data_IF_917976240508
#
_entry.id   IF_917976240508
#
_cell.length_a   1.000
_cell.length_b   1.000
_cell.length_c   1.000
_cell.angle_alpha   90.00
_cell.angle_beta   90.00
_cell.angle_gamma   90.00
#
_symmetry.space_group_name_H-M   'P 1'
#
loop_
_entity.id
_entity.type
_entity.pdbx_description
1 polymer ?
#
# COMPACT_ATOMS: atom_id res chain seq x y z
N UNK A 1 10.24 11.60 -31.12
CA UNK A 1 10.65 10.43 -31.50
C UNK A 1 11.17 9.70 -29.83
N UNK A 2 10.65 8.81 -29.45
CA UNK A 2 11.39 7.77 -28.49
C UNK A 2 12.22 6.83 -28.80
N UNK A 3 13.17 6.88 -28.41
CA UNK A 3 14.13 5.74 -28.87
C UNK A 3 14.25 5.14 -27.97
N UNK A 4 14.47 3.67 -28.74
CA UNK A 4 14.24 2.41 -28.09
C UNK A 4 15.58 2.21 -26.77
N UNK A 5 15.31 1.68 -25.02
CA UNK A 5 15.86 1.96 -24.25
C UNK A 5 15.97 0.56 -23.84
N UNK A 6 16.88 0.00 -23.14
CA UNK A 6 17.01 -0.83 -22.21
C UNK A 6 16.66 -0.66 -20.88
N UNK A 7 15.38 -1.85 -20.85
CA UNK A 7 15.11 -2.49 -19.82
C UNK A 7 14.81 -3.26 -19.07
N UNK A 8 14.92 -4.09 -17.96
CA UNK A 8 14.55 -5.04 -17.31
C UNK A 8 13.26 -5.71 -16.47
N UNK A 9 13.37 -6.56 -17.23
CA UNK A 9 11.84 -7.51 -17.46
C UNK A 9 12.00 -8.62 -16.50
N UNK A 10 10.55 -8.76 -15.58
CA UNK A 10 10.72 -9.70 -14.63
C UNK A 10 9.34 -10.41 -15.15
N UNK A 11 9.25 -11.65 -15.81
CA UNK A 11 8.23 -12.53 -16.29
C UNK A 11 8.27 -13.39 -15.27
N UNK A 12 6.89 -13.35 -14.39
CA UNK A 12 6.21 -13.83 -13.94
C UNK A 12 5.94 -15.47 -13.94
N UNK A 13 5.02 -15.77 -15.52
CA UNK A 13 4.81 -16.51 -15.77
C UNK A 13 5.88 -17.50 -16.69
N UNK A 14 7.29 -17.20 -17.00
CA UNK A 14 8.22 -17.85 -17.15
C UNK A 14 9.23 -17.78 -16.24
N UNK A 15 9.18 -17.21 -14.96
CA UNK A 15 9.70 -16.89 -14.44
C UNK A 15 11.44 -16.73 -14.04
N UNK A 16 11.40 -15.49 -15.00
CA UNK A 16 13.11 -14.77 -15.55
C UNK A 16 12.79 -13.46 -15.61
N UNK A 17 13.96 -13.60 -15.51
CA UNK A 17 14.35 -11.61 -15.02
C UNK A 17 15.47 -11.69 -16.32
N UNK A 18 15.00 -10.83 -17.60
CA UNK A 18 15.74 -10.48 -18.48
C UNK A 18 16.05 -9.05 -19.13
N UNK A 19 16.43 -8.53 -20.17
CA UNK A 19 16.93 -6.94 -20.69
C UNK A 19 16.28 -7.27 -21.77
N UNK A 20 15.66 -6.09 -22.63
CA UNK A 20 15.77 -5.84 -23.99
C UNK A 20 15.79 -4.19 -24.52
N UNK A 21 15.81 -4.21 -25.11
CA UNK A 21 15.89 -2.48 -25.65
C UNK A 21 14.53 -2.69 -26.25
N UNK A 22 13.65 -1.51 -25.84
CA UNK A 22 12.35 -1.43 -25.64
C UNK A 22 11.76 0.39 -26.00
N UNK A 23 10.98 0.78 -26.92
CA UNK A 23 10.64 2.25 -26.55
C UNK A 23 9.95 2.23 -24.98
N UNK A 24 10.07 3.37 -24.38
CA UNK A 24 9.51 3.56 -23.07
C UNK A 24 8.59 4.76 -23.42
N UNK A 25 7.56 4.31 -24.06
CA UNK A 25 6.29 5.22 -23.53
C UNK A 25 5.17 4.70 -23.09
N UNK A 26 4.17 5.39 -22.40
CA UNK A 26 2.84 4.80 -21.78
C UNK A 26 2.41 3.42 -22.66
N UNK A 27 2.00 4.36 -23.61
CA UNK A 27 1.60 2.58 -24.66
C UNK A 27 2.12 1.44 -25.08
N UNK A 28 3.56 1.64 -25.21
CA UNK A 28 4.16 0.74 -25.30
C UNK A 28 4.54 -0.08 -23.73
N UNK A 29 4.44 0.74 -22.81
CA UNK A 29 4.77 -0.09 -21.07
C UNK A 29 3.32 -0.88 -20.79
N UNK A 30 2.31 0.29 -21.37
CA UNK A 30 0.71 -1.01 -21.21
C UNK A 30 0.72 -2.02 -21.97
N UNK A 31 1.12 -1.94 -23.56
CA UNK A 31 1.16 -2.99 -24.27
C UNK A 31 2.31 -4.22 -23.47
N UNK A 32 3.06 -4.31 -23.22
CA UNK A 32 3.84 -4.99 -22.36
C UNK A 32 3.61 -5.52 -21.25
N UNK A 33 2.68 -4.75 -20.14
CA UNK A 33 2.05 -4.98 -18.85
C UNK A 33 0.69 -5.35 -18.85
N UNK A 34 0.52 -5.29 -20.19
CA UNK A 34 -1.66 -5.59 -20.21
C UNK A 34 -2.76 -4.64 -19.44
N UNK A 35 -2.32 -3.30 -18.82
CA UNK A 35 -2.58 -2.50 -18.44
C UNK A 35 -1.73 -1.38 -17.87
N UNK A 36 -2.22 -0.03 -17.95
CA UNK A 36 -1.66 0.80 -17.56
C UNK A 36 -0.22 0.92 -16.04
N UNK A 37 0.41 1.09 -16.26
CA UNK A 37 1.34 0.96 -15.40
C UNK A 37 1.59 1.75 -14.45
N UNK A 38 1.84 1.05 -13.00
CA UNK A 38 1.96 2.51 -12.16
C UNK A 38 3.50 1.83 -11.26
N UNK A 39 4.03 2.40 -10.55
CA UNK A 39 4.83 2.48 -9.26
C UNK A 39 4.45 1.74 -8.81
N UNK A 40 5.47 0.59 -8.58
CA UNK A 40 5.08 -0.32 -7.05
C UNK A 40 5.98 -0.28 -6.11
N UNK A 41 7.34 -0.56 -6.70
CA UNK A 41 8.36 -0.12 -5.84
C UNK A 41 9.27 0.46 -6.21
N UNK A 42 10.62 1.81 -5.75
CA UNK A 42 11.48 1.65 -5.96
C UNK A 42 12.69 1.19 -4.95
N UNK A 43 13.67 0.58 -5.78
CA UNK A 43 15.37 0.19 -5.70
C UNK A 43 16.11 0.82 -5.13
N UNK A 44 16.90 0.42 -4.03
CA UNK A 44 17.99 1.22 -3.68
C UNK A 44 18.77 2.06 -4.07
N UNK A 45 19.04 2.05 -5.63
CA UNK A 45 19.82 3.04 -6.29
C UNK A 45 18.70 3.76 -7.07
N UNK A 46 17.67 4.11 -7.08
CA UNK A 46 16.74 4.88 -7.35
C UNK A 46 15.62 4.34 -8.63
N UNK A 47 15.83 3.51 -8.89
CA UNK A 47 15.26 2.58 -10.18
C UNK A 47 14.24 2.22 -9.64
N UNK A 48 13.05 2.39 -10.55
CA UNK A 48 11.58 2.20 -10.46
C UNK A 48 11.02 0.85 -11.13
N UNK A 49 10.42 0.02 -10.13
CA UNK A 49 9.42 -1.24 -10.26
C UNK A 49 8.16 -0.69 -10.41
N UNK A 50 7.82 -0.73 -12.53
CA UNK A 50 6.64 -0.57 -13.17
C UNK A 50 5.93 -1.67 -13.06
N UNK A 51 4.90 -2.07 -12.79
CA UNK A 51 3.84 -2.95 -12.82
C UNK A 51 2.23 -3.14 -13.54
N UNK A 52 1.61 -3.42 -13.79
CA UNK A 52 0.41 -3.40 -14.14
C UNK A 52 -0.46 -4.05 -12.75
N UNK A 53 -1.78 -3.36 -12.48
CA UNK A 53 -2.53 -4.27 -11.73
C UNK A 53 -3.21 -5.26 -12.49
N UNK A 54 -2.92 -6.71 -11.93
CA UNK A 54 -3.56 -7.75 -12.94
C UNK A 54 -4.65 -8.58 -12.22
N UNK A 55 -5.45 -9.26 -12.34
CA UNK A 55 -5.98 -9.66 -11.13
C UNK A 55 -5.03 -11.54 -10.26
N UNK A 56 -5.28 -11.50 -9.65
CA UNK A 56 -4.48 -12.32 -8.82
C UNK A 56 -4.89 -13.82 -9.08
N UNK A 57 -4.60 -14.22 -10.68
CA UNK A 57 -4.92 -15.43 -11.07
C UNK A 57 -3.63 -16.29 -11.51
N UNK A 58 -2.65 -15.49 -12.08
CA UNK A 58 -1.15 -15.67 -12.85
C UNK A 58 -0.14 -15.23 -11.68
N UNK A 59 0.98 -16.15 -11.92
CA UNK A 59 2.51 -16.49 -11.12
C UNK A 59 2.90 -14.87 -10.93
N UNK A 60 3.26 -14.91 -9.51
CA UNK A 60 4.12 -13.14 -9.70
C UNK A 60 5.24 -13.67 -8.58
N UNK A 61 5.26 -12.02 -7.98
CA UNK A 61 6.96 -12.08 -7.72
C UNK A 61 7.39 -11.08 -5.86
N UNK A 62 7.67 -11.56 -5.36
CA UNK A 62 8.50 -10.44 -4.39
C UNK A 62 10.19 -10.08 -4.81
N UNK A 63 10.24 -8.67 -4.60
CA UNK A 63 11.58 -8.18 -4.53
C UNK A 63 11.91 -7.82 -3.09
N UNK A 64 13.31 -8.88 -3.09
CA UNK A 64 13.12 -8.70 -1.60
C UNK A 64 12.45 -8.44 -0.03
N UNK A 65 12.04 -8.10 0.47
CA UNK A 65 11.38 -8.01 1.51
C UNK A 65 9.70 -6.71 1.14
N UNK A 66 9.39 -7.10 0.03
CA UNK A 66 8.16 -6.12 -0.95
C UNK A 66 6.66 -6.99 -0.60
N UNK A 67 5.88 -6.31 -1.28
CA UNK A 67 4.75 -6.74 -0.99
C UNK A 67 4.63 -7.93 -2.64
N UNK A 68 4.28 -8.97 -2.79
CA UNK A 68 3.67 -9.75 -3.83
C UNK A 68 3.14 -9.05 -5.05
N UNK A 69 4.17 -9.02 -6.00
CA UNK A 69 3.34 -8.51 -7.39
C UNK A 69 2.95 -9.48 -8.43
N UNK A 70 1.17 -9.49 -8.80
CA UNK A 70 1.02 -10.22 -9.91
C UNK A 70 1.41 -9.75 -10.57
N UNK A 71 1.68 -11.03 -11.89
CA UNK A 71 1.62 -10.69 -13.32
C UNK A 71 3.34 -10.31 -13.48
N UNK A 72 3.68 -9.27 -14.61
CA UNK A 72 4.77 -9.01 -15.06
C UNK A 72 5.41 -7.85 -14.45
N UNK A 73 6.45 -7.45 -14.38
CA UNK A 73 6.94 -6.07 -13.55
C UNK A 73 8.39 -5.65 -14.55
N UNK A 74 8.07 -4.13 -15.05
CA UNK A 74 9.73 -3.55 -15.71
C UNK A 74 9.91 -2.92 -14.97
N UNK A 75 11.49 -3.21 -14.65
CA UNK A 75 12.41 -2.29 -14.00
C UNK A 75 13.08 -1.04 -15.06
N UNK A 76 12.74 0.18 -14.93
CA UNK A 76 13.41 1.63 -15.13
C UNK A 76 13.83 2.38 -14.44
N UNK A 77 14.79 3.08 -14.90
CA UNK A 77 15.52 4.35 -13.99
C UNK A 77 15.04 5.26 -13.73
N UNK A 78 15.49 6.34 -13.33
CA UNK A 78 14.99 7.41 -12.32
C UNK A 78 14.07 7.99 -13.59
N UNK A 79 12.98 8.66 -13.24
CA UNK A 79 12.28 9.90 -14.26
C UNK A 79 13.12 11.31 -14.46
N UNK A 80 13.64 11.36 -15.46
CA UNK A 80 13.94 12.55 -15.87
C UNK A 80 12.97 13.60 -16.63
N UNK A 81 12.01 13.37 -17.24
CA UNK A 81 10.69 14.46 -16.86
C UNK A 81 9.55 13.85 -16.93
N UNK A 82 8.53 14.88 -17.90
CA UNK A 82 6.99 13.68 -17.30
C UNK A 82 6.83 12.80 -19.00
N UNK A 83 6.90 11.67 -17.87
CA UNK A 83 6.38 10.91 -18.98
C UNK A 83 7.79 9.76 -19.76
N UNK A 84 8.55 10.28 -19.50
CA UNK A 84 10.11 9.53 -19.23
C UNK A 84 10.83 8.89 -18.49
N UNK A 85 11.50 8.33 -18.81
CA UNK A 85 12.46 6.80 -17.73
C UNK A 85 13.93 7.47 -18.31
N UNK A 86 15.09 7.06 -17.53
CA UNK A 86 16.25 6.65 -18.15
C UNK A 86 16.79 5.37 -17.78
N UNK A 87 17.75 4.69 -18.94
CA UNK A 87 17.78 3.72 -18.36
C UNK A 87 18.13 3.01 -16.68
N UNK A 88 17.81 1.89 -16.28
CA UNK A 88 17.82 1.33 -15.57
C UNK A 88 19.81 0.91 -15.28
N UNK A 89 20.09 1.25 -14.05
CA UNK A 89 21.35 1.12 -13.20
C UNK A 89 21.33 -0.46 -12.69
N UNK A 90 19.53 -0.79 -12.20
CA UNK A 90 19.82 -2.28 -11.68
C UNK A 90 20.09 -3.34 -13.14
N UNK A 91 20.91 -4.22 -13.01
CA UNK A 91 21.59 -5.37 -13.85
C UNK A 91 19.92 -6.67 -13.71
N UNK A 92 20.07 -7.30 -14.82
CA UNK A 92 19.40 -8.78 -14.57
C UNK A 92 20.08 -9.51 -13.64
N UNK A 93 21.56 -9.76 -13.53
CA UNK A 93 21.65 -10.66 -12.34
C UNK A 93 21.69 -9.84 -10.50
N UNK A 94 21.69 -8.65 -10.47
CA UNK A 94 21.25 -8.34 -9.10
C UNK A 94 19.81 -8.82 -8.56
N UNK A 95 18.71 -8.70 -9.78
CA UNK A 95 17.40 -8.60 -9.85
C UNK A 95 17.05 -9.99 -9.71
N UNK A 96 17.40 -11.02 -10.30
CA UNK A 96 17.77 -12.48 -10.05
C UNK A 96 18.03 -12.85 -8.63
N UNK A 97 19.42 -12.15 -8.18
CA UNK A 97 19.21 -12.40 -7.17
C UNK A 97 18.00 -12.17 -5.74
N UNK A 98 17.38 -11.31 -6.02
CA UNK A 98 16.87 -10.89 -5.01
C UNK A 98 15.19 -10.69 -5.53
N UNK A 99 14.68 -11.31 -6.64
CA UNK A 99 13.78 -11.79 -6.49
C UNK A 99 13.14 -13.15 -6.42
N UNK A 100 12.16 -12.67 -5.54
CA UNK A 100 11.52 -14.53 -5.34
C UNK A 100 10.14 -14.89 -5.71
N UNK A 101 9.58 -16.25 -6.64
CA UNK A 101 9.20 -16.58 -7.63
C UNK A 101 8.19 -16.86 -5.95
N UNK A 102 6.30 -16.22 -6.82
CA UNK A 102 5.35 -16.68 -5.35
C UNK A 102 4.44 -17.66 -6.67
N UNK A 103 3.95 -19.29 -6.13
CA UNK A 103 2.83 -19.73 -7.68
C UNK A 103 1.71 -19.29 -6.47
N UNK A 104 0.78 -19.17 -7.56
CA UNK A 104 -0.36 -19.10 -7.61
C UNK A 104 -1.01 -19.30 -6.50
N UNK A 105 -0.93 -20.84 -5.72
CA UNK A 105 -1.61 -21.34 -4.68
C UNK A 105 -1.08 -20.50 -3.66
N UNK A 106 0.09 -19.99 -3.41
CA UNK A 106 1.06 -19.58 -2.37
C UNK A 106 0.57 -17.73 -2.38
N UNK A 107 0.10 -17.38 -3.36
CA UNK A 107 0.13 -15.58 -3.48
C UNK A 107 -1.30 -15.34 -2.40
N UNK A 108 -1.19 -14.52 -1.88
CA UNK A 108 -2.69 -14.07 -1.12
C UNK A 108 -3.61 -14.12 -2.10
N UNK A 109 -4.45 -14.98 -2.03
CA UNK A 109 -5.81 -15.26 -2.60
C UNK A 109 -6.17 -13.65 -2.17
N UNK A 110 -6.47 -12.52 -3.42
CA UNK A 110 -7.56 -11.82 -3.58
C UNK A 110 -8.78 -12.71 -3.87
N UNK A 111 -9.59 -12.78 -3.02
CA UNK A 111 -10.67 -13.40 -3.02
C UNK A 111 -11.58 -13.29 -4.59
N UNK A 112 -11.74 -14.23 -5.19
CA UNK A 112 -12.28 -14.34 -6.54
C UNK A 112 -13.11 -12.70 -6.86
N UNK A 113 -14.15 -12.36 -5.61
CA UNK A 113 -14.43 -11.18 -5.54
C UNK A 113 -13.43 -9.90 -5.19
N UNK A 114 -12.76 -8.79 -6.07
CA UNK A 114 -12.53 -7.88 -5.55
C UNK A 114 -13.18 -6.95 -4.63
N UNK A 115 -13.35 -7.78 -3.30
CA UNK A 115 -14.30 -7.33 -2.28
C UNK A 115 -13.95 -8.43 -0.76
N UNK A 116 -13.01 -7.88 -0.88
CA UNK A 116 -12.61 -8.85 0.68
C UNK A 116 -13.48 -8.05 1.44
N UNK A 117 -14.28 -8.28 2.10
CA UNK A 117 -14.66 -7.26 2.95
C UNK A 117 -14.00 -7.86 4.52
N UNK A 118 -13.36 -6.56 5.05
CA UNK A 118 -12.83 -6.64 6.23
C UNK A 118 -13.72 -5.74 7.16
N UNK A 119 -13.43 -6.29 8.58
CA UNK A 119 -14.05 -5.90 9.46
C UNK A 119 -12.73 -4.89 10.22
N UNK A 120 -13.14 -3.92 10.52
CA UNK A 120 -12.17 -2.36 10.97
C UNK A 120 -13.16 -1.98 12.13
N UNK A 121 -12.49 -1.09 13.30
CA UNK A 121 -13.04 -0.23 13.91
C UNK A 121 -12.39 1.29 13.25
N UNK A 122 -13.51 1.97 13.17
CA UNK A 122 -13.99 3.28 13.12
C UNK A 122 -14.02 3.74 14.58
N UNK A 123 -13.14 4.74 14.81
CA UNK A 123 -12.75 5.57 15.74
C UNK A 123 -13.22 7.15 15.50
N UNK A 124 -14.65 8.27 15.93
CA UNK A 124 -15.10 9.17 15.63
C UNK A 124 -14.93 9.89 16.76
N UNK A 125 -13.45 10.78 17.02
CA UNK A 125 -13.48 12.11 18.09
C UNK A 125 -14.86 13.03 18.07
N UNK A 126 -15.28 13.35 17.01
CA UNK A 126 -16.32 14.13 16.92
C UNK A 126 -17.67 13.93 18.34
N UNK A 127 -17.74 12.47 17.58
CA UNK A 127 -19.30 12.15 17.70
C UNK A 127 -18.58 10.85 19.32
N UNK A 128 -17.39 10.96 19.33
CA UNK A 128 -17.05 9.90 20.45
C UNK A 128 -17.52 8.51 20.40
N UNK A 129 -17.75 8.47 18.99
CA UNK A 129 -18.24 6.96 18.69
C UNK A 129 -16.80 5.67 18.52
N UNK A 130 -17.34 4.68 19.16
CA UNK A 130 -15.94 3.63 18.68
C UNK A 130 -16.78 2.87 18.11
N UNK A 131 -16.73 2.08 16.25
CA UNK A 131 -17.46 0.78 16.49
C UNK A 131 -17.11 0.25 15.33
N UNK A 132 -17.14 -1.28 15.18
CA UNK A 132 -16.55 -2.07 14.12
C UNK A 132 -17.60 -1.55 12.79
N UNK A 133 -16.80 -1.56 11.80
CA UNK A 133 -17.38 -1.32 10.03
C UNK A 133 -16.97 -2.41 9.36
N UNK A 134 -17.79 -3.14 8.58
CA UNK A 134 -17.13 -4.08 7.37
C UNK A 134 -17.00 -3.25 5.89
N UNK A 135 -16.10 -2.95 5.64
CA UNK A 135 -15.43 -2.64 4.44
C UNK A 135 -15.07 -3.36 3.60
N UNK A 136 -14.82 -3.11 2.27
CA UNK A 136 -14.00 -3.30 1.24
C UNK A 136 -12.92 -3.67 1.10
N UNK A 137 -11.84 -4.17 1.19
CA UNK A 137 -10.29 -3.90 1.60
C UNK A 137 -9.43 -3.12 0.62
N UNK A 138 -10.28 -1.67 -0.33
CA UNK A 138 -9.64 -1.15 -1.01
C UNK A 138 -9.90 0.18 -0.72
N UNK A 139 -8.93 1.28 -1.50
CA UNK A 139 -8.57 2.58 -1.06
C UNK A 139 -9.83 3.43 -0.70
N UNK A 140 -10.55 3.10 -1.80
CA UNK A 140 -11.93 3.97 -1.88
C UNK A 140 -13.07 3.86 -0.74
N UNK A 141 -12.97 2.79 -0.24
CA UNK A 141 -13.38 2.19 0.93
C UNK A 141 -13.00 2.56 1.96
N UNK A 142 -12.02 2.68 1.88
CA UNK A 142 -10.89 3.30 3.47
C UNK A 142 -11.41 4.67 3.23
N UNK A 143 -11.38 5.50 2.62
CA UNK A 143 -11.62 7.02 2.43
C UNK A 143 -13.24 7.07 2.60
N UNK A 144 -14.12 5.99 2.07
CA UNK A 144 -15.67 6.58 2.52
C UNK A 144 -15.79 5.96 4.29
N UNK A 145 -14.99 5.56 4.49
CA UNK A 145 -15.47 5.43 5.85
C UNK A 145 -14.97 6.52 6.69
N UNK A 146 -13.62 6.88 6.49
CA UNK A 146 -12.94 7.81 7.46
C UNK A 146 -13.82 9.65 6.95
N UNK A 147 -14.66 9.46 5.65
CA UNK A 147 -15.68 10.70 5.33
C UNK A 147 -14.63 11.33 4.30
N UNK A 148 -13.65 10.75 4.21
CA UNK A 148 -12.61 11.36 2.97
C UNK A 148 -11.18 10.81 2.56
N UNK A 149 -10.23 11.26 2.00
CA UNK A 149 -8.82 10.65 2.12
C UNK A 149 -8.33 10.42 3.41
N UNK A 150 -7.97 9.20 2.88
CA UNK A 150 -7.03 8.42 4.20
C UNK A 150 -5.86 8.47 4.25
N UNK A 151 -4.81 8.42 4.91
CA UNK A 151 -3.52 8.21 4.83
C UNK A 151 -3.09 7.29 6.39
N UNK A 152 -2.15 6.31 5.71
CA UNK A 152 -1.42 5.77 7.00
C UNK A 152 -0.73 6.19 7.33
N UNK A 153 -1.34 6.26 9.29
CA UNK A 153 -0.57 7.29 10.11
C UNK A 153 0.56 6.23 10.61
N UNK A 154 0.54 4.53 10.94
CA UNK A 154 1.53 4.33 11.91
C UNK A 154 0.81 2.33 11.96
N UNK A 155 1.30 1.75 12.33
CA UNK A 155 1.17 0.47 12.94
C UNK A 155 1.05 0.23 13.98
N UNK A 156 0.13 -0.19 14.83
CA UNK A 156 -0.21 -0.18 16.66
C UNK A 156 0.48 -1.20 16.71
N UNK A 157 0.57 -2.59 16.31
CA UNK A 157 0.89 -3.42 17.17
C UNK A 157 1.25 -4.44 15.30
N UNK A 158 1.92 -5.89 15.75
CA UNK A 158 2.84 -6.38 14.33
C UNK A 158 1.27 -6.76 13.06
N UNK A 159 0.13 -6.35 13.41
CA UNK A 159 -0.94 -7.00 13.02
C UNK A 159 -1.88 -6.02 12.54
N UNK A 160 -2.00 -4.51 13.02
CA UNK A 160 -2.80 -3.84 13.07
C UNK A 160 -2.24 -2.36 12.00
N UNK A 161 -2.78 -1.82 12.00
CA UNK A 161 -3.00 -0.48 10.80
C UNK A 161 -3.97 0.70 11.43
N UNK A 162 -3.10 2.27 11.56
CA UNK A 162 -3.93 2.46 11.67
C UNK A 162 -4.57 3.89 10.24
N UNK A 163 -5.37 4.36 9.80
CA UNK A 163 -5.85 5.45 8.80
C UNK A 163 -6.36 6.98 9.18
N UNK A 164 -5.86 7.47 9.44
CA UNK A 164 -6.38 8.68 9.45
C UNK A 164 -6.75 9.85 8.42
N UNK A 165 -7.90 10.52 8.94
CA UNK A 165 -8.52 11.47 7.57
C UNK A 165 -6.91 12.69 7.64
N UNK A 166 -7.24 12.78 5.53
CA UNK A 166 -5.86 13.74 6.04
C UNK A 166 -6.86 15.38 5.56
N UNK A 167 -5.74 16.60 6.33
CA UNK A 167 -6.02 17.76 5.90
C UNK A 167 -7.34 18.05 7.44
N UNK A 168 -7.72 17.35 8.49
CA UNK A 168 -8.41 17.69 9.33
C UNK A 168 -7.48 18.23 10.52
N UNK A 169 -7.84 19.53 10.91
CA UNK A 169 -7.02 20.25 11.99
C UNK A 169 -7.42 19.93 13.55
N UNK A 170 -6.34 20.08 14.20
CA UNK A 170 -6.49 19.32 15.62
C UNK A 170 -7.73 19.32 16.31
N UNK A 171 -8.79 19.96 16.13
CA UNK A 171 -10.34 20.41 17.14
C UNK A 171 -10.77 18.87 17.82
N UNK A 172 -10.90 17.90 17.02
CA UNK A 172 -11.05 16.68 17.60
C UNK A 172 -10.36 15.62 16.94
N UNK A 173 -9.75 15.00 18.39
CA UNK A 173 -8.87 14.17 18.47
C UNK A 173 -8.97 12.94 19.32
N UNK A 174 -8.07 11.91 19.73
CA UNK A 174 -8.55 10.81 20.52
C UNK A 174 -6.78 10.18 20.67
N UNK A 175 -6.87 9.60 21.68
CA UNK A 175 -5.38 9.17 22.56
C UNK A 175 -5.77 7.99 23.05
N UNK A 176 -4.54 7.20 22.94
CA UNK A 176 -4.08 5.95 23.67
C UNK A 176 -2.71 5.54 23.61
N UNK A 177 -2.21 5.40 24.67
CA UNK A 177 -1.03 4.81 25.47
C UNK A 177 -0.27 6.05 24.86
N UNK A 178 -0.38 7.26 25.27
CA UNK A 178 0.06 8.60 24.55
C UNK A 178 0.38 9.18 23.08
N UNK A 179 -0.06 8.21 22.36
CA UNK A 179 0.18 8.50 21.15
C UNK A 179 -1.36 9.12 20.56
N UNK A 180 -1.31 10.62 19.85
CA UNK A 180 -2.43 11.78 19.46
C UNK A 180 -2.77 11.16 18.18
N UNK A 181 -3.90 10.72 18.19
CA UNK A 181 -4.57 10.59 16.28
C UNK A 181 -5.52 11.77 16.55
N UNK A 182 -5.41 12.32 15.06
CA UNK A 182 -6.50 13.67 14.85
C UNK A 182 -7.46 13.11 13.90
N UNK A 183 -8.56 13.41 14.18
CA UNK A 183 -9.55 13.68 13.48
C UNK A 183 -10.35 12.11 13.34
N UNK A 184 -11.10 11.64 12.45
CA UNK A 184 -11.66 10.18 11.94
C UNK A 184 -10.75 9.66 12.04
N UNK A 185 -10.66 8.56 12.24
CA UNK A 185 -9.50 6.99 12.42
C UNK A 185 -10.30 5.99 11.99
N UNK A 186 -9.28 4.98 11.31
CA UNK A 186 -9.85 3.75 11.12
C UNK A 186 -8.85 2.90 11.18
N UNK A 187 -8.75 1.49 12.39
CA UNK A 187 -7.82 0.71 12.63
C UNK A 187 -8.72 -0.74 12.09
N UNK A 188 -7.37 -0.57 10.91
CA UNK A 188 -7.68 -2.36 10.29
C UNK A 188 -6.66 -2.79 10.00
N UNK A 189 -6.53 -4.58 10.21
CA UNK A 189 -5.70 -5.64 10.36
C UNK A 189 -5.32 -5.66 8.94
N UNK A 190 -3.73 -6.22 9.19
CA UNK A 190 -2.76 -6.01 8.04
C UNK A 190 -1.94 -6.94 8.36
N UNK A 191 -2.19 -8.10 7.03
CA UNK A 191 -1.09 -9.09 6.85
C UNK A 191 0.94 -8.60 7.19
N UNK A 192 1.61 -9.55 7.35
CA UNK A 192 2.99 -9.32 6.75
C UNK A 192 3.16 -9.21 5.36
N UNK A 193 2.38 -9.37 4.86
CA UNK A 193 2.25 -9.28 3.44
C UNK A 193 1.88 -7.66 2.76
N UNK A 194 1.24 -7.28 3.89
CA UNK A 194 0.45 -5.60 3.81
C UNK A 194 -1.29 -5.70 3.17
N UNK A 195 -1.49 -6.60 3.30
CA UNK A 195 -2.74 -7.37 2.56
C UNK A 195 -3.63 -6.53 3.63
N UNK A 196 -4.91 -5.96 3.55
CA UNK A 196 -5.72 -6.08 4.64
C UNK A 196 -6.55 -6.88 5.12
N UNK A 197 -6.61 -7.35 6.02
CA UNK A 197 -7.23 -8.39 7.33
C UNK A 197 -7.88 -7.77 7.98
N UNK A 198 -9.29 -8.60 8.60
CA UNK A 198 -10.04 -8.13 9.95
C UNK A 198 -9.06 -7.66 11.01
N UNK A 199 -9.10 -7.04 11.24
CA UNK A 199 -8.74 -5.98 12.75
C UNK A 199 -8.55 -6.89 13.93
N UNK A 200 -7.17 -6.94 14.40
CA UNK A 200 -6.98 -7.99 15.56
C UNK A 200 -7.32 -7.26 16.90
N UNK A 201 -7.05 -6.45 16.99
CA UNK A 201 -7.57 -5.54 17.97
C UNK A 201 -8.87 -5.72 18.43
N UNK A 202 -8.87 -5.91 19.96
CA UNK A 202 -10.87 -6.03 20.61
C UNK A 202 -11.36 -4.96 20.87
N UNK A 203 -12.43 -4.29 20.28
CA UNK A 203 -13.14 -3.01 20.41
C UNK A 203 -13.68 -2.75 22.08
N UNK A 204 -13.80 -3.64 22.36
CA UNK A 204 -14.54 -3.23 24.31
C UNK A 204 -13.37 -3.17 24.78
N UNK A 205 -11.71 -3.80 24.69
CA UNK A 205 -10.67 -3.02 25.28
C UNK A 205 -10.07 -1.53 24.78
N UNK A 206 -10.22 -1.51 23.27
CA UNK A 206 -10.16 -0.28 22.79
C UNK A 206 -10.79 1.10 23.65
N UNK A 207 -12.24 0.44 23.62
CA UNK A 207 -13.13 1.85 23.98
C UNK A 207 -12.74 1.94 25.67
N UNK A 208 -12.16 1.18 26.25
CA UNK A 208 -11.96 1.35 27.58
C UNK A 208 -10.02 2.00 27.61
N UNK A 209 -9.85 2.17 26.74
CA UNK A 209 -8.05 2.91 26.95
C UNK A 209 -8.16 4.05 26.28
N UNK A 210 -9.23 4.36 25.45
CA UNK A 210 -8.96 5.79 24.27
C UNK A 210 -9.40 6.79 25.15
N UNK A 211 -9.08 7.61 24.96
CA UNK A 211 -9.85 9.00 25.57
C UNK A 211 -9.93 9.96 24.60
N UNK A 212 -10.99 10.67 24.29
CA UNK A 212 -11.29 11.65 23.23
C UNK A 212 -10.85 13.39 23.90
N UNK A 213 -10.22 14.26 23.07
CA UNK A 213 -10.34 15.59 23.07
C UNK A 213 -11.42 16.41 22.67
N UNK A 214 -12.06 16.71 23.21
CA UNK A 214 -13.26 18.20 23.58
C UNK A 214 -12.69 19.27 22.48
N UNK A 215 -13.53 19.27 21.65
CA UNK A 215 -12.86 20.49 20.13
C UNK A 215 -12.77 21.81 21.05
N UNK A 216 -13.19 21.90 22.63
CA UNK A 216 -12.60 23.12 23.34
C UNK A 216 -11.63 23.28 24.14
N UNK A 217 -11.23 21.44 24.39
CA UNK A 217 -10.00 21.18 25.38
C UNK A 217 -8.70 21.96 24.61
N UNK A 218 -7.51 22.29 25.68
CA UNK A 218 -6.21 22.60 25.42
C UNK A 218 -5.43 21.51 24.80
N UNK A 219 -4.80 21.70 23.80
CA UNK A 219 -4.07 20.64 23.32
C UNK A 219 -3.16 19.57 23.96
N UNK A 220 -3.48 18.55 24.04
CA UNK A 220 -2.34 17.36 24.56
C UNK A 220 -1.24 17.81 24.12
N UNK A 221 -0.44 18.08 25.72
CA UNK A 221 1.08 18.31 25.77
C UNK A 221 1.44 16.76 25.11
N UNK A 222 2.96 16.85 24.21
CA UNK A 222 3.73 15.92 24.46
C UNK A 222 4.00 15.87 25.64
N UNK A 223 4.48 14.34 25.96
CA UNK A 223 4.88 13.95 26.86
C UNK A 223 6.18 14.69 27.08
N UNK A 224 6.25 15.41 28.58
CA UNK A 224 7.84 15.35 28.86
C UNK A 224 8.55 14.67 28.60
N UNK A 225 9.64 15.03 27.80
CA UNK A 225 11.12 14.46 28.04
C UNK A 225 11.69 14.33 29.03
#
# INVERSE_FOLDING_TARGET
MGGAMKIVLIDSNARAVSSEDREVSVGSLTRLLGSKPAVTARLPNGDRLLTAKEPCVDNGFTIGRSRVVVGAGVVVGKRDAVGAYTPPKTNVDTLTKLVRWVAPDNMPRESEDGRTMVTAILVDPETRDIRQVSLRSDAGSLDGAVGGRCRFMMRVTTADAVFVKVGIGPRAAWRKDGLVFPGRSLIVGCSRYGTLVDVATDIASLRASVEFKSPDAPDWLPPSR
#
